data_IF_672521516028
#
_entry.id   IF_672521516028
#
_cell.length_a   1.000
_cell.length_b   1.000
_cell.length_c   1.000
_cell.angle_alpha   90.00
_cell.angle_beta   90.00
_cell.angle_gamma   90.00
#
_symmetry.space_group_name_H-M   'P 1'
#
loop_
_entity.id
_entity.type
_entity.pdbx_description
1 polymer ?
#
# COMPACT_ATOMS: atom_id res chain seq x y z
N UNK A 1 20.19 -37.82 34.84
CA UNK A 1 19.30 -38.54 33.40
C UNK A 1 18.37 -37.33 32.70
N UNK A 2 18.91 -37.77 31.79
CA UNK A 2 18.76 -36.85 30.20
C UNK A 2 17.88 -36.75 30.21
N UNK A 3 16.86 -35.12 30.24
CA UNK A 3 15.24 -34.83 29.87
C UNK A 3 15.57 -34.97 28.71
N UNK A 4 14.80 -35.98 27.69
CA UNK A 4 14.64 -36.07 26.24
C UNK A 4 13.81 -35.01 25.59
N UNK A 5 14.23 -33.90 25.01
CA UNK A 5 13.52 -33.57 23.92
C UNK A 5 12.29 -34.41 23.73
N UNK A 6 10.97 -33.86 23.86
CA UNK A 6 10.01 -34.52 23.13
C UNK A 6 9.97 -34.58 21.88
N UNK A 7 9.19 -35.54 20.74
CA UNK A 7 9.33 -34.62 19.50
C UNK A 7 8.32 -34.24 19.11
N UNK A 8 8.60 -33.00 18.54
CA UNK A 8 7.86 -31.70 17.36
C UNK A 8 6.97 -32.67 16.69
N UNK A 9 5.35 -32.18 17.44
CA UNK A 9 4.31 -33.17 16.41
C UNK A 9 4.14 -31.83 15.51
N UNK A 10 4.30 -31.91 14.40
CA UNK A 10 3.90 -31.14 13.12
C UNK A 10 2.07 -31.60 13.17
N UNK A 11 1.09 -30.75 13.94
CA UNK A 11 -0.69 -31.00 14.03
C UNK A 11 -1.02 -29.91 12.70
N UNK A 12 -1.71 -30.30 11.99
CA UNK A 12 -2.47 -29.48 11.03
C UNK A 12 -3.20 -28.63 11.99
N UNK A 13 -2.70 -27.47 12.32
CA UNK A 13 -3.62 -26.82 12.99
C UNK A 13 -4.32 -25.40 12.84
N UNK A 14 -3.98 -25.58 11.84
CA UNK A 14 -4.68 -24.02 10.80
C UNK A 14 -4.75 -24.64 9.60
N UNK A 15 -6.34 -24.21 8.98
CA UNK A 15 -6.31 -24.27 7.83
C UNK A 15 -7.23 -22.55 7.11
N UNK A 16 -6.20 -22.65 6.30
CA UNK A 16 -7.12 -20.96 5.59
C UNK A 16 -7.29 -21.03 3.78
N UNK A 17 -8.41 -20.33 3.64
CA UNK A 17 -8.89 -20.35 2.29
C UNK A 17 -8.99 -18.83 1.99
N UNK A 18 -7.83 -18.53 0.86
CA UNK A 18 -7.56 -17.07 0.78
C UNK A 18 -8.56 -17.28 -0.99
N UNK A 19 -8.89 -16.49 -1.60
CA UNK A 19 -9.96 -15.50 -2.80
C UNK A 19 -9.60 -14.35 -3.01
N UNK A 20 -9.48 -14.05 -4.27
CA UNK A 20 -9.42 -12.40 -4.47
C UNK A 20 -9.67 -12.09 -6.29
N UNK A 21 -9.69 -10.63 -6.28
CA UNK A 21 -10.27 -10.56 -7.45
C UNK A 21 -9.16 -8.92 -8.00
N UNK A 22 -8.75 -8.99 -9.19
CA UNK A 22 -8.16 -8.26 -9.81
C UNK A 22 -8.64 -7.83 -11.07
N UNK A 23 -8.22 -6.30 -11.06
CA UNK A 23 -8.85 -5.96 -11.99
C UNK A 23 -7.65 -4.49 -12.41
N UNK A 24 -7.28 -4.80 -13.87
CA UNK A 24 -6.41 -3.93 -14.65
C UNK A 24 -6.66 -2.88 -15.61
N UNK A 25 -7.24 -1.86 -15.62
CA UNK A 25 -7.67 -0.72 -17.10
C UNK A 25 -6.73 0.34 -17.52
N UNK A 26 -6.52 0.23 -18.39
CA UNK A 26 -5.82 1.29 -19.26
C UNK A 26 -7.28 1.84 -20.00
N UNK A 27 -6.60 3.50 -20.10
CA UNK A 27 -7.18 4.12 -21.52
C UNK A 27 -6.40 5.71 -22.20
N UNK A 28 -6.12 5.58 -23.24
CA UNK A 28 -5.72 6.61 -23.88
C UNK A 28 -6.67 7.17 -24.50
N UNK A 29 -6.47 8.66 -24.52
CA UNK A 29 -6.69 10.00 -24.68
C UNK A 29 -6.44 10.78 -25.50
N UNK A 30 -6.50 10.80 -26.96
CA UNK A 30 -5.74 12.05 -27.73
C UNK A 30 -6.78 12.97 -28.33
N UNK A 31 -6.15 14.32 -27.79
CA UNK A 31 -6.76 15.50 -28.36
C UNK A 31 -6.09 16.50 -28.53
N UNK A 32 -6.48 17.43 -28.89
CA UNK A 32 -5.95 18.65 -29.38
C UNK A 32 -4.84 19.77 -28.11
N UNK A 33 -5.26 19.15 -26.91
CA UNK A 33 -4.36 19.65 -25.82
C UNK A 33 -3.00 18.49 -25.44
N UNK A 34 -3.01 17.62 -26.19
CA UNK A 34 -2.39 16.34 -26.03
C UNK A 34 -2.92 15.15 -25.63
N UNK A 35 -2.01 13.98 -24.93
CA UNK A 35 -2.05 13.13 -24.89
C UNK A 35 -2.41 12.59 -23.29
N UNK A 36 -3.56 12.14 -23.08
CA UNK A 36 -3.49 11.89 -21.58
C UNK A 36 -3.54 9.94 -21.59
N UNK A 37 -2.77 9.80 -20.49
CA UNK A 37 -3.13 8.27 -20.22
C UNK A 37 -3.50 7.79 -18.75
N UNK A 38 -4.54 6.86 -18.99
CA UNK A 38 -5.32 6.84 -17.51
C UNK A 38 -4.75 5.53 -17.13
N UNK A 39 -4.58 5.33 -15.76
CA UNK A 39 -4.68 4.04 -15.47
C UNK A 39 -5.66 3.34 -14.10
N UNK A 40 -6.05 2.46 -14.06
CA UNK A 40 -6.76 2.06 -12.87
C UNK A 40 -6.12 0.42 -12.63
N UNK A 41 -5.35 0.31 -11.63
CA UNK A 41 -5.26 -1.15 -10.46
C UNK A 41 -6.66 -1.38 -9.53
N UNK A 42 -6.96 -2.41 -9.30
CA UNK A 42 -7.95 -2.75 -8.03
C UNK A 42 -7.75 -4.18 -7.51
N UNK A 43 -7.54 -4.52 -6.40
CA UNK A 43 -7.29 -5.71 -5.85
C UNK A 43 -8.37 -6.06 -4.65
N UNK A 44 -8.91 -6.84 -4.94
CA UNK A 44 -9.65 -7.12 -3.69
C UNK A 44 -9.06 -8.54 -3.15
N UNK A 45 -8.40 -8.71 -1.82
CA UNK A 45 -8.40 -9.95 -1.37
C UNK A 45 -8.81 -10.75 0.06
N UNK A 46 -9.65 -11.87 0.31
CA UNK A 46 -10.23 -11.96 1.46
C UNK A 46 -9.56 -13.62 2.14
N UNK A 47 -8.95 -13.09 3.36
CA UNK A 47 -8.74 -14.71 3.37
C UNK A 47 -9.54 -15.03 5.32
N UNK A 48 -10.07 -16.45 5.00
CA UNK A 48 -10.67 -16.58 5.91
C UNK A 48 -10.03 -18.41 6.94
N UNK A 49 -9.76 -18.29 7.70
CA UNK A 49 -9.40 -19.35 8.96
C UNK A 49 -10.78 -20.36 8.78
N UNK A 50 -10.71 -21.04 7.78
CA UNK A 50 -11.84 -22.41 8.06
C UNK A 50 -11.17 -23.29 8.93
N UNK A 51 -10.19 -23.43 9.50
CA UNK A 51 -10.13 -24.51 10.29
C UNK A 51 -9.08 -23.95 11.54
N UNK A 52 -8.98 -23.65 12.85
CA UNK A 52 -8.21 -23.95 13.93
C UNK A 52 -8.22 -24.56 14.86
N UNK A 53 -7.08 -24.73 15.35
CA UNK A 53 -6.72 -25.70 17.34
C UNK A 53 -6.87 -24.03 17.94
N UNK A 54 -7.84 -24.33 18.50
CA UNK A 54 -7.83 -22.91 19.66
C UNK A 54 -7.02 -23.18 20.89
N UNK A 55 -6.58 -24.59 20.92
CA UNK A 55 -5.02 -24.56 21.69
C UNK A 55 -3.35 -24.14 21.04
N UNK A 56 -3.77 -23.56 19.89
CA UNK A 56 -2.47 -23.74 19.49
C UNK A 56 -2.50 -22.06 18.53
N UNK A 57 -3.67 -21.68 18.01
CA UNK A 57 -3.83 -20.22 17.49
C UNK A 57 -5.66 -19.48 18.40
N UNK A 58 -5.11 -18.55 18.96
CA UNK A 58 -5.77 -17.44 19.49
C UNK A 58 -6.88 -16.85 18.31
N UNK A 59 -7.92 -16.24 19.04
CA UNK A 59 -8.49 -15.50 18.30
C UNK A 59 -8.39 -14.47 17.60
N UNK A 60 -7.22 -13.50 18.43
CA UNK A 60 -6.02 -12.52 17.61
C UNK A 60 -5.43 -12.85 16.74
N UNK A 61 -5.23 -14.06 16.76
CA UNK A 61 -4.16 -14.30 15.87
C UNK A 61 -4.54 -14.39 14.91
N UNK A 62 -6.04 -15.29 14.43
CA UNK A 62 -7.31 -15.37 13.58
C UNK A 62 -7.01 -14.22 12.84
N UNK A 63 -7.20 -13.16 13.41
CA UNK A 63 -7.88 -11.88 13.22
C UNK A 63 -7.00 -11.25 12.42
N UNK A 64 -5.82 -11.72 12.65
CA UNK A 64 -4.55 -10.60 12.38
C UNK A 64 -4.00 -11.63 10.44
N UNK A 65 -4.44 -12.59 10.92
CA UNK A 65 -4.49 -13.41 9.05
C UNK A 65 -5.59 -12.99 8.44
N UNK A 66 -6.42 -12.99 9.08
CA UNK A 66 -8.08 -12.58 7.77
C UNK A 66 -7.74 -11.44 8.00
N UNK A 67 -7.33 -10.07 8.49
CA UNK A 67 -7.81 -8.53 8.46
C UNK A 67 -6.30 -8.04 8.56
N UNK A 68 -5.22 -8.80 8.94
CA UNK A 68 -4.09 -8.10 9.32
C UNK A 68 -3.33 -6.99 7.68
N UNK A 69 -3.81 -7.58 6.33
CA UNK A 69 -3.75 -6.69 5.36
C UNK A 69 -5.40 -5.80 5.14
N UNK A 70 -5.24 -5.07 4.08
CA UNK A 70 -6.46 -4.47 3.44
C UNK A 70 -6.88 -5.37 2.00
N UNK A 71 -8.23 -5.80 2.98
CA UNK A 71 -9.05 -6.80 2.03
C UNK A 71 -8.71 -5.58 0.56
N UNK A 72 -8.67 -4.50 0.91
CA UNK A 72 -9.06 -3.89 -1.16
C UNK A 72 -8.31 -2.79 -0.65
N UNK A 73 -7.34 -2.97 -2.15
CA UNK A 73 -6.79 -1.98 -2.66
C UNK A 73 -6.76 -1.61 -3.84
N UNK A 74 -6.60 -0.44 -3.84
CA UNK A 74 -6.86 0.07 -5.88
C UNK A 74 -5.92 1.99 -5.88
N UNK A 75 -5.51 1.92 -6.86
CA UNK A 75 -4.97 3.16 -7.60
C UNK A 75 -5.87 3.64 -8.96
N UNK A 76 -5.54 4.80 -8.98
CA UNK A 76 -6.13 5.35 -10.10
C UNK A 76 -4.85 6.72 -10.46
N UNK A 77 -4.32 6.85 -11.98
CA UNK A 77 -3.92 7.93 -12.56
C UNK A 77 -3.91 7.96 -13.99
N UNK A 78 -3.12 9.49 -13.75
CA UNK A 78 -3.27 9.99 -15.24
C UNK A 78 -1.90 10.78 -15.19
N UNK A 79 -1.37 10.47 -16.65
CA UNK A 79 -0.22 10.94 -16.99
C UNK A 79 -0.60 11.97 -18.27
N UNK A 80 -0.41 12.87 -18.26
CA UNK A 80 -1.18 13.94 -19.34
C UNK A 80 0.40 14.55 -19.88
N UNK A 81 0.58 14.32 -21.67
CA UNK A 81 1.66 14.52 -22.38
C UNK A 81 1.48 15.94 -23.42
N UNK A 82 1.82 17.11 -23.05
CA UNK A 82 1.22 17.70 -23.93
C UNK A 82 2.85 18.96 -24.26
N UNK A 83 3.18 18.65 -25.59
CA UNK A 83 4.30 19.10 -26.18
C UNK A 83 5.76 18.99 -25.58
N UNK A 84 6.46 19.69 -24.63
CA UNK A 84 7.50 19.69 -24.10
C UNK A 84 7.74 19.01 -22.27
N UNK A 85 5.91 19.50 -22.03
CA UNK A 85 5.37 18.98 -20.80
C UNK A 85 4.96 17.97 -20.39
N UNK A 86 5.73 17.37 -19.35
CA UNK A 86 4.46 15.89 -18.95
C UNK A 86 4.00 16.05 -17.31
N UNK A 87 2.81 15.39 -17.23
CA UNK A 87 2.03 16.14 -15.53
C UNK A 87 1.43 14.36 -15.67
N UNK A 88 1.61 14.11 -14.06
CA UNK A 88 1.50 12.85 -13.61
C UNK A 88 0.50 13.14 -12.09
N UNK A 89 -0.30 12.60 -11.70
CA UNK A 89 -0.71 12.12 -10.65
C UNK A 89 -1.61 11.07 -10.56
N UNK A 90 -1.23 10.71 -9.17
CA UNK A 90 -1.81 8.92 -8.74
C UNK A 90 -2.64 9.16 -7.40
N UNK A 91 -3.85 8.79 -7.15
CA UNK A 91 -4.32 8.44 -6.22
C UNK A 91 -3.92 7.23 -6.01
N UNK A 92 -3.40 6.53 -4.25
CA UNK A 92 -4.18 5.00 -4.16
C UNK A 92 -4.56 5.21 -3.14
N UNK A 93 -5.55 3.86 -2.57
CA UNK A 93 -6.18 3.87 -1.27
C UNK A 93 -6.02 2.44 -1.12
N UNK A 94 -5.52 2.37 0.71
CA UNK A 94 -5.86 1.00 1.48
C UNK A 94 -7.19 1.26 2.31
N UNK A 95 -7.68 -0.05 2.02
CA UNK A 95 -8.74 -0.34 3.52
C UNK A 95 -7.70 -0.21 4.74
N UNK A 96 -8.77 -0.09 5.23
CA UNK A 96 -8.82 -0.84 6.65
C UNK A 96 -8.04 -2.10 6.89
N UNK A 97 -7.17 -2.27 8.64
CA UNK A 97 -6.23 -3.22 8.54
C UNK A 97 -6.28 -3.67 9.92
N UNK A 98 -5.85 -4.65 10.47
CA UNK A 98 -5.62 -4.64 11.70
C UNK A 98 -5.08 -4.97 12.29
N UNK A 99 -4.13 -4.52 13.38
CA UNK A 99 -2.84 -4.68 13.94
C UNK A 99 -3.15 -5.63 15.28
N UNK A 100 -2.39 -6.69 15.18
CA UNK A 100 -2.49 -7.39 16.80
C UNK A 100 -1.63 -6.96 17.60
N UNK A 101 -0.61 -6.58 17.36
CA UNK A 101 0.69 -5.66 18.20
C UNK A 101 -0.41 -4.41 19.08
N UNK A 102 -1.07 -3.34 18.00
CA UNK A 102 -1.94 -2.49 18.97
C UNK A 102 -3.13 -2.91 19.38
N UNK A 103 -3.61 -3.99 18.74
CA UNK A 103 -5.10 -4.81 19.25
C UNK A 103 -6.05 -3.88 18.73
N UNK A 104 -6.27 -3.00 17.85
CA UNK A 104 -7.08 -2.43 17.07
C UNK A 104 -6.84 -2.54 15.63
N UNK A 105 -8.03 -2.08 14.64
CA UNK A 105 -8.34 -1.67 13.75
C UNK A 105 -8.21 -0.59 13.15
N UNK A 106 -7.34 0.17 12.06
CA UNK A 106 -7.15 1.26 11.31
C UNK A 106 -8.02 1.54 10.22
N UNK A 107 -8.59 2.97 10.21
CA UNK A 107 -8.94 3.37 9.04
C UNK A 107 -8.23 3.46 7.53
N UNK A 108 -9.35 3.10 6.71
CA UNK A 108 -8.71 3.33 5.22
C UNK A 108 -8.11 4.56 4.91
N UNK A 109 -7.01 4.77 4.22
CA UNK A 109 -6.82 6.09 4.14
C UNK A 109 -5.71 6.17 2.61
N UNK A 110 -5.37 7.12 2.14
CA UNK A 110 -5.40 7.30 0.67
C UNK A 110 -3.57 8.49 0.34
N UNK A 111 -3.28 8.12 -0.01
CA UNK A 111 -2.07 8.81 -0.84
C UNK A 111 -2.00 9.42 -2.33
N UNK A 112 -1.97 10.87 -2.45
CA UNK A 112 -2.06 11.42 -3.65
C UNK A 112 -0.02 11.81 -3.78
N UNK A 113 0.19 11.17 -5.35
CA UNK A 113 1.47 11.58 -5.81
C UNK A 113 1.47 12.62 -7.29
N UNK A 114 2.41 13.44 -6.87
CA UNK A 114 2.38 14.30 -8.19
C UNK A 114 4.02 14.37 -8.76
N UNK A 115 3.81 14.45 -9.98
CA UNK A 115 4.91 14.97 -10.64
C UNK A 115 4.70 16.12 -11.73
N UNK A 116 5.44 16.85 -12.17
CA UNK A 116 5.76 18.08 -13.24
C UNK A 116 7.01 17.45 -14.03
N UNK A 117 6.94 17.30 -15.50
CA UNK A 117 8.56 17.31 -16.10
C UNK A 117 8.33 18.50 -17.15
N UNK A 118 9.24 18.58 -17.45
CA UNK A 118 9.71 19.90 -18.66
C UNK A 118 10.89 19.27 -19.57
N UNK A 119 10.63 18.97 -20.82
CA UNK A 119 11.76 18.42 -21.61
C UNK A 119 12.25 19.34 -22.52
N UNK A 120 13.24 19.73 -22.23
CA UNK A 120 14.05 21.00 -22.98
C UNK A 120 14.62 20.28 -24.47
N UNK A 121 14.85 20.86 -25.79
CA UNK A 121 14.91 20.51 -26.83
C UNK A 121 16.41 20.29 -26.71
N UNK A 122 17.75 20.56 -25.47
CA UNK A 122 19.03 20.12 -25.36
C UNK A 122 19.04 18.54 -25.21
N UNK A 123 17.77 17.72 -24.87
CA UNK A 123 18.45 16.88 -24.28
C UNK A 123 18.14 16.76 -22.49
N UNK A 124 18.03 17.88 -22.19
CA UNK A 124 18.06 17.77 -20.45
C UNK A 124 16.18 17.82 -20.04
N UNK A 125 16.08 17.15 -18.96
CA UNK A 125 14.91 17.22 -18.63
C UNK A 125 14.94 17.80 -17.04
N UNK A 126 13.77 18.82 -16.52
CA UNK A 126 13.58 18.91 -15.40
C UNK A 126 12.40 18.51 -14.55
N UNK A 127 12.61 17.93 -13.64
CA UNK A 127 11.15 17.06 -13.09
C UNK A 127 11.24 17.69 -11.72
N UNK A 128 10.29 17.66 -11.14
CA UNK A 128 9.57 18.48 -9.48
C UNK A 128 8.41 17.62 -9.42
N UNK A 129 8.33 16.93 -8.14
CA UNK A 129 7.57 15.95 -7.94
C UNK A 129 7.17 15.42 -6.36
N UNK A 130 6.45 15.22 -5.71
CA UNK A 130 5.93 14.51 -4.65
C UNK A 130 5.72 13.11 -4.28
N UNK A 131 6.06 12.15 -3.76
CA UNK A 131 5.25 11.34 -3.40
C UNK A 131 4.48 11.83 -2.12
N UNK A 132 3.33 11.33 -1.61
CA UNK A 132 1.97 11.71 -0.60
C UNK A 132 2.33 13.37 -0.52
N UNK A 133 1.79 13.82 -1.74
CA UNK A 133 1.99 15.44 -1.70
C UNK A 133 0.72 15.99 -0.58
N UNK A 134 -0.37 15.36 -0.06
CA UNK A 134 -1.28 15.57 0.83
C UNK A 134 -0.34 15.42 2.13
N UNK A 135 0.64 14.82 2.49
CA UNK A 135 1.26 14.70 3.35
C UNK A 135 0.07 13.78 4.64
N UNK A 136 -0.34 12.42 4.30
CA UNK A 136 -1.40 11.96 4.66
C UNK A 136 -0.64 10.49 5.58
N UNK A 137 -1.19 10.18 6.24
CA UNK A 137 -0.65 9.15 7.64
C UNK A 137 -1.14 8.20 8.06
N UNK A 138 -1.61 7.55 8.41
CA UNK A 138 -2.48 6.42 9.04
C UNK A 138 -2.78 7.13 10.34
N UNK A 139 -3.72 6.65 11.25
CA UNK A 139 -4.08 6.84 12.74
C UNK A 139 -2.64 6.51 13.34
N UNK A 140 -2.86 7.08 14.58
CA UNK A 140 -1.86 7.00 15.56
C UNK A 140 -2.40 6.05 16.51
N UNK A 141 -1.17 5.17 16.75
CA UNK A 141 -1.65 3.80 17.75
C UNK A 141 -2.18 4.27 18.97
N UNK A 142 -3.24 3.62 19.38
CA UNK A 142 -3.50 3.96 21.27
C UNK A 142 -2.95 4.13 22.04
N UNK A 143 -1.75 3.52 22.00
CA UNK A 143 -0.80 3.71 23.29
C UNK A 143 1.01 3.97 22.66
N UNK A 144 0.96 4.72 22.37
CA UNK A 144 2.39 4.79 21.72
C UNK A 144 3.74 4.65 22.76
N UNK A 145 3.23 4.84 24.12
CA UNK A 145 4.22 4.84 24.52
C UNK A 145 4.93 3.07 25.32
N UNK A 146 3.82 2.40 24.78
CA UNK A 146 4.52 0.83 25.15
C UNK A 146 5.35 0.38 24.09
N UNK A 147 5.68 1.05 22.77
CA UNK A 147 6.48 0.49 21.87
C UNK A 147 7.08 1.25 21.41
N UNK A 148 6.94 2.94 21.60
CA UNK A 148 7.69 4.07 21.18
C UNK A 148 7.43 4.55 19.84
N UNK A 149 6.42 4.05 18.91
CA UNK A 149 6.12 4.14 17.83
C UNK A 149 4.86 5.02 17.73
N UNK A 150 4.18 5.97 17.09
CA UNK A 150 3.42 6.63 17.17
C UNK A 150 2.70 6.19 16.06
N UNK A 151 2.77 5.61 15.15
CA UNK A 151 2.05 5.15 14.14
C UNK A 151 2.62 3.25 13.87
N UNK A 152 1.13 2.92 13.05
CA UNK A 152 1.80 1.06 13.10
C UNK A 152 2.85 0.73 12.12
N UNK A 153 3.62 -0.17 12.46
CA UNK A 153 4.87 -0.20 11.49
C UNK A 153 4.05 -1.13 10.28
N UNK A 154 3.21 -1.60 10.38
CA UNK A 154 2.33 -2.53 9.46
C UNK A 154 1.55 -1.64 8.25
N UNK A 155 1.42 -0.23 8.69
CA UNK A 155 0.31 0.70 7.59
C UNK A 155 0.82 0.10 6.16
N UNK A 156 0.05 -0.12 5.82
CA UNK A 156 0.12 -0.35 4.07
C UNK A 156 0.46 0.39 3.36
N UNK A 157 -0.04 1.60 3.07
CA UNK A 157 0.59 2.69 2.64
C UNK A 157 2.54 3.20 3.24
N UNK A 158 2.70 2.76 3.95
CA UNK A 158 3.61 3.06 5.41
C UNK A 158 3.35 4.39 5.81
N UNK A 159 4.09 5.07 6.62
CA UNK A 159 3.97 5.82 8.12
C UNK A 159 4.44 7.18 7.74
N UNK A 160 5.37 7.45 6.39
CA UNK A 160 6.46 8.29 6.11
C UNK A 160 5.24 9.55 5.48
N UNK A 161 5.44 10.73 5.78
CA UNK A 161 5.09 11.88 5.02
C UNK A 161 5.32 12.23 4.30
N UNK A 162 5.11 13.76 3.63
CA UNK A 162 5.60 13.91 2.09
C UNK A 162 6.98 13.82 2.36
N UNK A 163 7.52 13.03 1.25
CA UNK A 163 8.52 13.75 -0.29
C UNK A 163 8.43 14.27 -1.32
N UNK A 164 9.22 15.46 -0.73
CA UNK A 164 9.24 16.42 -2.04
C UNK A 164 10.52 16.08 -2.62
N UNK A 165 10.75 15.98 -4.03
CA UNK A 165 12.14 15.77 -4.82
C UNK A 165 12.27 16.61 -6.05
N UNK A 166 13.37 17.10 -6.19
CA UNK A 166 13.89 17.71 -7.57
C UNK A 166 15.01 16.31 -8.23
N UNK A 167 14.74 16.12 -9.92
CA UNK A 167 15.20 15.30 -10.45
C UNK A 167 15.57 16.07 -11.92
N UNK A 168 16.92 16.10 -12.17
CA UNK A 168 17.35 16.51 -13.44
C UNK A 168 18.20 15.02 -14.08
N UNK A 169 17.90 14.93 -15.46
CA UNK A 169 18.32 14.22 -16.28
C UNK A 169 18.64 14.87 -17.54
N UNK A 170 19.47 14.29 -18.50
CA UNK A 170 20.00 14.62 -19.56
C UNK A 170 20.37 12.93 -20.63
N UNK A 171 19.59 13.11 -22.00
CA UNK A 171 19.48 12.16 -22.71
C UNK A 171 20.32 12.82 -24.38
N UNK A 172 21.48 11.44 -24.33
CA UNK A 172 22.73 12.15 -25.49
C UNK A 172 22.39 11.42 -27.06
#
# INVERSE_FOLDING_TARGET
>A
SDGAQGPDFFTNGLETETTGWDVVATYSLESGRGLTDFNLAWNRTETEVANSNSGIIDAGRVQELEEGLPETRWNVGATHTMGDWRMMARYSYFDDWFDSFEGTTFDGYGLVDAEVAYNMASGLSLIVGANNLLDEVPDEVPNPGAFGLRYSQYAPGGFNGRLAYLRVTYDF
#
